data_IF_743813128176
#
_entry.id   IF_743813128176
#
_cell.length_a   1.000
_cell.length_b   1.000
_cell.length_c   1.000
_cell.angle_alpha   90.00
_cell.angle_beta   90.00
_cell.angle_gamma   90.00
#
_symmetry.space_group_name_H-M   'P 1'
#
loop_
_entity.id
_entity.type
_entity.pdbx_description
1 polymer ?
#
# COMPACT_ATOMS: atom_id res chain seq x y z
N UNK A 1 -10.16 -10.83 55.09
CA UNK A 1 -11.26 -11.24 53.55
C UNK A 1 -12.17 -10.03 53.05
N UNK A 2 -11.85 -10.08 51.64
CA UNK A 2 -12.85 -9.26 51.10
C UNK A 2 -14.24 -9.47 50.68
N UNK A 3 -14.66 -7.97 51.27
CA UNK A 3 -16.28 -8.57 51.31
C UNK A 3 -17.20 -8.71 49.68
N UNK A 4 -17.89 -9.11 49.51
CA UNK A 4 -18.47 -8.81 48.27
C UNK A 4 -19.49 -7.92 48.05
N UNK A 5 -19.81 -7.19 47.13
CA UNK A 5 -20.73 -5.89 46.84
C UNK A 5 -20.25 -5.03 46.69
N UNK A 6 -19.10 -4.75 46.59
CA UNK A 6 -17.84 -3.94 46.68
C UNK A 6 -18.04 -3.00 45.36
N UNK A 7 -18.76 -3.43 44.43
CA UNK A 7 -18.74 -2.40 43.03
C UNK A 7 -20.18 -1.78 42.62
N UNK A 8 -19.72 -0.57 42.47
CA UNK A 8 -21.10 0.19 42.13
C UNK A 8 -21.52 -0.60 41.01
N UNK A 9 -23.10 -0.44 40.02
CA UNK A 9 -23.70 -0.91 39.50
C UNK A 9 -23.02 -0.25 38.33
N UNK A 10 -22.90 0.73 37.80
CA UNK A 10 -21.98 1.22 36.88
C UNK A 10 -20.58 0.09 36.87
N UNK A 11 -19.43 0.16 37.31
CA UNK A 11 -18.92 -0.29 37.65
C UNK A 11 -18.58 -1.88 37.39
N UNK A 12 -19.55 -2.93 37.60
CA UNK A 12 -19.86 -3.81 37.40
C UNK A 12 -20.12 -4.05 36.00
N UNK A 13 -21.27 -3.35 35.45
CA UNK A 13 -21.44 -3.12 34.12
C UNK A 13 -20.05 -3.12 33.38
N UNK A 14 -19.50 -2.29 33.27
CA UNK A 14 -18.13 -2.19 32.59
C UNK A 14 -16.95 -2.97 32.82
N UNK A 15 -17.06 -4.31 34.18
CA UNK A 15 -16.02 -4.67 34.29
C UNK A 15 -16.77 -5.83 33.44
N UNK A 16 -18.35 -6.43 33.40
CA UNK A 16 -18.74 -7.73 32.67
C UNK A 16 -18.32 -7.50 31.18
N UNK A 17 -18.80 -5.95 30.84
CA UNK A 17 -18.49 -5.77 29.21
C UNK A 17 -17.12 -5.69 28.40
N UNK A 18 -16.12 -5.36 29.79
CA UNK A 18 -14.78 -5.73 29.28
C UNK A 18 -13.76 -7.13 29.41
N UNK A 19 -14.70 -7.53 30.47
CA UNK A 19 -14.72 -9.01 30.61
C UNK A 19 -15.06 -10.24 29.75
N UNK A 20 -16.15 -9.42 28.84
CA UNK A 20 -16.53 -10.62 27.52
C UNK A 20 -16.47 -10.01 26.32
N UNK A 21 -15.39 -8.71 26.01
CA UNK A 21 -14.62 -8.26 24.87
C UNK A 21 -13.43 -9.19 24.61
N UNK A 22 -13.81 -9.75 23.40
CA UNK A 22 -13.03 -10.37 22.58
C UNK A 22 -11.98 -9.72 22.22
N UNK A 23 -11.81 -8.63 21.83
CA UNK A 23 -10.75 -7.81 21.46
C UNK A 23 -9.50 -7.16 22.72
N UNK A 24 -10.06 -7.12 23.98
CA UNK A 24 -9.49 -6.50 24.86
C UNK A 24 -8.09 -7.76 25.23
N UNK A 25 -7.82 -6.99 25.45
CA UNK A 25 -5.94 -7.79 25.85
C UNK A 25 -5.91 -8.77 27.09
N UNK A 26 -6.27 -9.51 26.71
CA UNK A 26 -6.04 -11.00 28.18
C UNK A 26 -5.92 -10.46 29.31
N UNK A 27 -4.98 -9.74 29.96
CA UNK A 27 -4.61 -9.22 30.89
C UNK A 27 -5.86 -8.47 31.49
N UNK A 28 -6.68 -7.65 30.84
CA UNK A 28 -7.74 -6.75 30.80
C UNK A 28 -8.56 -7.82 31.59
N UNK A 29 -8.92 -8.35 30.38
CA UNK A 29 -10.17 -9.43 30.70
C UNK A 29 -10.23 -10.05 31.92
N UNK A 30 -8.57 -10.79 32.17
CA UNK A 30 -8.28 -11.51 33.70
C UNK A 30 -8.95 -10.53 34.69
N UNK A 31 -8.48 -9.49 34.70
CA UNK A 31 -8.52 -8.17 35.86
C UNK A 31 -9.90 -8.03 36.33
N UNK A 32 -10.58 -8.18 35.24
CA UNK A 32 -12.37 -7.72 35.39
C UNK A 32 -12.69 -8.62 35.62
N UNK A 33 -12.42 -10.11 34.93
CA UNK A 33 -13.22 -11.47 35.57
C UNK A 33 -12.78 -11.27 37.30
N UNK A 34 -11.75 -11.18 37.94
CA UNK A 34 -11.31 -11.11 39.21
C UNK A 34 -12.29 -10.49 40.18
N UNK A 35 -12.06 -9.04 39.71
CA UNK A 35 -12.98 -8.09 40.40
C UNK A 35 -14.31 -9.07 40.33
N UNK A 36 -14.78 -9.17 39.39
CA UNK A 36 -16.58 -9.12 39.29
C UNK A 36 -16.72 -10.40 40.59
N UNK A 37 -15.90 -11.53 40.26
CA UNK A 37 -15.69 -12.80 40.95
C UNK A 37 -16.16 -12.34 42.51
N UNK A 38 -14.27 -11.33 42.95
CA UNK A 38 -14.79 -10.78 44.38
C UNK A 38 -15.95 -10.21 44.84
N UNK A 39 -16.79 -9.49 43.73
CA UNK A 39 -18.05 -9.22 43.97
C UNK A 39 -18.74 -10.09 44.15
N UNK A 40 -19.03 -11.03 43.74
CA UNK A 40 -19.87 -12.39 43.92
C UNK A 40 -19.87 -12.62 45.23
N UNK A 41 -18.77 -12.93 46.30
CA UNK A 41 -18.58 -13.30 47.14
C UNK A 41 -17.72 -14.55 47.37
N UNK A 42 -16.90 -14.22 45.90
CA UNK A 42 -15.88 -15.56 46.43
C UNK A 42 -14.55 -15.19 46.99
N UNK A 43 -13.83 -16.19 47.96
CA UNK A 43 -12.59 -15.85 48.14
C UNK A 43 -11.52 -15.29 47.41
N UNK A 44 -10.10 -14.99 47.75
CA UNK A 44 -9.24 -14.32 46.65
C UNK A 44 -8.76 -15.81 46.54
N UNK A 45 -8.70 -16.67 47.23
CA UNK A 45 -7.96 -18.33 47.14
C UNK A 45 -8.70 -19.14 46.03
N UNK A 46 -10.42 -18.58 46.05
CA UNK A 46 -11.42 -19.39 45.12
C UNK A 46 -10.90 -18.76 43.15
N UNK A 47 -10.76 -17.12 43.71
CA UNK A 47 -10.66 -16.70 42.22
C UNK A 47 -9.13 -17.04 41.73
N UNK A 48 -8.07 -17.25 42.46
CA UNK A 48 -6.76 -17.45 42.09
C UNK A 48 -6.82 -18.72 41.43
N UNK A 49 -7.44 -20.05 42.10
CA UNK A 49 -8.04 -21.47 41.56
C UNK A 49 -8.78 -21.03 39.88
N UNK A 50 -9.35 -20.67 40.32
CA UNK A 50 -10.53 -20.86 39.31
C UNK A 50 -9.19 -19.73 37.78
N UNK A 51 -8.80 -18.91 37.95
CA UNK A 51 -8.25 -17.61 37.13
C UNK A 51 -6.96 -18.33 36.91
N UNK A 52 -6.29 -19.25 37.02
CA UNK A 52 -4.81 -20.37 37.53
C UNK A 52 -3.81 -18.87 37.92
N UNK A 53 -3.67 -18.66 38.72
CA UNK A 53 -3.20 -17.06 39.43
C UNK A 53 -2.62 -17.32 40.93
N UNK A 54 -1.66 -16.39 41.29
CA UNK A 54 -1.42 -16.43 43.17
C UNK A 54 -3.18 -15.44 43.57
N UNK A 55 -3.07 -15.84 44.67
CA UNK A 55 -4.02 -14.64 45.34
C UNK A 55 -3.27 -13.65 45.92
N UNK A 56 -2.38 -13.43 46.14
CA UNK A 56 -1.68 -12.10 46.49
C UNK A 56 -2.19 -11.07 44.92
N UNK A 57 -1.48 -11.64 43.66
CA UNK A 57 -2.05 -11.28 42.76
C UNK A 57 -3.59 -10.66 42.62
N UNK A 58 -4.50 -11.63 43.32
CA UNK A 58 -6.15 -10.80 42.89
C UNK A 58 -6.26 -9.81 44.34
N UNK A 59 -5.64 -10.20 45.48
CA UNK A 59 -5.44 -9.06 46.59
C UNK A 59 -4.71 -7.76 45.93
N UNK A 60 -3.82 -7.75 45.44
CA UNK A 60 -2.93 -6.74 44.68
C UNK A 60 -4.00 -6.11 43.96
N UNK A 61 -5.03 -6.63 43.11
CA UNK A 61 -5.60 -6.28 41.84
C UNK A 61 -7.27 -5.06 42.59
N UNK A 62 -7.26 -5.86 43.50
CA UNK A 62 -8.65 -5.49 44.47
C UNK A 62 -8.10 -4.00 44.97
N UNK A 63 -7.00 -3.92 45.64
CA UNK A 63 -5.73 -2.73 45.82
C UNK A 63 -6.15 -1.82 45.33
N UNK A 64 -5.60 -2.05 43.62
CA UNK A 64 -5.58 -0.86 43.11
C UNK A 64 -6.77 -0.42 42.22
N UNK A 65 -7.96 -1.61 42.55
CA UNK A 65 -9.09 -0.71 41.95
C UNK A 65 -9.85 0.14 43.26
N UNK A 66 -9.52 -0.36 44.41
CA UNK A 66 -9.97 0.60 45.63
C UNK A 66 -9.07 2.02 45.25
N UNK A 67 -7.55 1.98 44.69
CA UNK A 67 -7.22 3.12 45.19
C UNK A 67 -7.17 3.94 43.58
N UNK A 68 -7.63 3.56 42.71
CA UNK A 68 -7.66 4.20 41.65
C UNK A 68 -8.83 3.70 40.71
N UNK A 69 -9.59 2.82 41.54
CA UNK A 69 -10.89 2.85 40.56
C UNK A 69 -10.33 2.08 38.83
N UNK A 70 -11.37 1.85 38.16
CA UNK A 70 -11.32 1.51 36.59
C UNK A 70 -10.57 1.98 36.08
N UNK A 71 -10.06 2.62 36.01
CA UNK A 71 -8.76 3.66 34.87
C UNK A 71 -7.47 2.68 35.70
N UNK A 72 -7.15 2.49 37.09
CA UNK A 72 -5.65 2.10 37.78
C UNK A 72 -5.70 0.86 37.14
N UNK A 73 -6.86 -0.18 36.90
CA UNK A 73 -6.78 -1.58 36.23
C UNK A 73 -6.40 -1.74 34.61
N UNK A 74 -6.93 -0.64 33.96
CA UNK A 74 -6.50 -0.29 32.59
C UNK A 74 -5.20 0.24 32.55
N UNK A 75 -4.83 1.07 33.38
CA UNK A 75 -3.74 1.89 33.38
C UNK A 75 -2.34 0.48 33.73
N UNK A 76 -1.90 -0.09 32.65
CA UNK A 76 -0.47 -1.04 32.45
C UNK A 76 0.38 -0.25 33.42
N UNK A 77 0.80 0.76 34.55
CA UNK A 77 2.25 0.87 34.90
C UNK A 77 3.07 -0.25 34.92
N UNK A 78 3.05 -1.07 33.84
CA UNK A 78 4.31 -1.51 33.65
C UNK A 78 5.27 -1.01 33.07
N UNK A 79 6.41 -0.48 34.43
CA UNK A 79 7.28 -0.13 33.79
C UNK A 79 7.89 -0.83 32.79
N UNK A 80 8.25 -0.52 31.99
CA UNK A 80 8.77 -1.10 30.97
C UNK A 80 10.44 -1.26 31.49
N UNK A 81 10.90 -2.94 31.35
CA UNK A 81 12.04 -3.20 31.23
C UNK A 81 13.44 -1.69 31.09
N UNK A 82 13.99 -1.11 31.95
CA UNK A 82 14.82 0.10 31.66
C UNK A 82 15.31 0.03 30.52
N UNK A 83 15.58 1.12 30.27
CA UNK A 83 15.80 1.19 28.55
C UNK A 83 17.39 0.84 28.63
N UNK A 84 17.57 -0.30 27.52
CA UNK A 84 18.97 -0.86 27.89
C UNK A 84 20.12 0.12 27.43
N UNK A 85 19.45 1.82 26.54
CA UNK A 85 20.50 2.63 26.47
C UNK A 85 19.91 3.69 27.55
N UNK A 86 21.00 4.87 27.94
CA UNK A 86 20.31 5.78 28.37
C UNK A 86 19.91 7.34 27.38
N UNK A 87 19.58 8.37 27.76
CA UNK A 87 18.89 9.29 27.12
C UNK A 87 19.96 9.64 26.28
N UNK A 88 21.05 9.99 26.47
CA UNK A 88 22.13 10.42 25.55
C UNK A 88 22.44 9.76 24.16
N UNK A 89 22.47 8.22 24.66
CA UNK A 89 22.55 7.20 23.99
C UNK A 89 21.50 6.93 22.63
N UNK A 90 19.75 7.46 23.33
CA UNK A 90 19.45 7.22 22.30
C UNK A 90 19.30 8.12 21.84
N UNK A 91 19.64 9.16 21.90
CA UNK A 91 19.50 10.82 20.99
C UNK A 91 20.87 10.70 19.66
N UNK A 92 22.21 10.15 20.44
CA UNK A 92 23.06 9.59 19.52
C UNK A 92 22.29 8.83 18.34
N UNK A 93 21.34 7.56 18.89
CA UNK A 93 21.24 6.73 18.17
C UNK A 93 20.73 7.24 17.03
N UNK A 94 19.15 8.16 17.64
CA UNK A 94 18.76 9.06 16.32
C UNK A 94 19.23 10.20 15.57
N UNK A 95 20.27 10.39 15.83
CA UNK A 95 21.28 11.12 15.40
C UNK A 95 22.11 10.41 13.86
N UNK A 96 22.67 9.18 14.29
CA UNK A 96 22.98 8.29 13.40
C UNK A 96 22.03 7.97 12.53
N UNK A 97 20.92 7.02 12.90
CA UNK A 97 19.84 6.75 11.80
C UNK A 97 19.36 8.00 11.33
N UNK A 98 19.11 9.32 11.65
CA UNK A 98 18.86 10.18 10.67
C UNK A 98 19.81 11.01 9.78
N UNK A 99 21.09 10.83 9.91
CA UNK A 99 21.87 11.31 9.11
C UNK A 99 22.48 10.13 8.53
N UNK A 100 22.84 8.70 8.64
CA UNK A 100 23.50 7.93 7.42
C UNK A 100 22.41 7.11 6.86
N UNK A 101 21.23 6.96 7.12
CA UNK A 101 20.10 6.29 6.79
C UNK A 101 20.17 4.76 6.66
N UNK A 102 20.86 4.44 7.56
CA UNK A 102 21.47 3.01 7.73
C UNK A 102 20.37 1.68 7.16
N UNK A 103 20.54 0.61 6.28
CA UNK A 103 19.85 -0.04 5.40
C UNK A 103 19.19 -1.27 6.09
N UNK A 104 20.17 -1.53 7.11
CA UNK A 104 19.79 -2.52 7.76
C UNK A 104 20.02 -2.81 9.35
N UNK A 105 19.42 -3.43 9.72
CA UNK A 105 19.77 -3.55 11.94
C UNK A 105 20.83 -3.91 11.88
N UNK A 106 21.93 -4.83 11.36
CA UNK A 106 23.21 -5.20 11.47
C UNK A 106 23.93 -3.71 11.39
N UNK A 107 23.72 -2.66 10.35
CA UNK A 107 24.42 -1.16 10.75
C UNK A 107 24.19 -0.56 11.69
N UNK A 108 23.31 -0.39 11.84
CA UNK A 108 22.73 0.19 13.76
C UNK A 108 23.24 -0.48 14.99
N UNK A 109 23.50 -2.10 14.41
CA UNK A 109 23.55 -2.64 16.15
C UNK A 109 24.89 -2.93 15.55
N UNK A 110 25.98 -2.44 14.93
CA UNK A 110 27.53 -2.07 14.88
C UNK A 110 27.80 -1.41 15.19
N UNK A 111 27.09 -0.04 15.01
CA UNK A 111 27.13 1.53 15.61
C UNK A 111 26.81 1.16 16.90
N UNK A 112 25.38 0.57 17.38
CA UNK A 112 25.68 0.42 19.25
C UNK A 112 26.58 0.02 20.05
N UNK A 113 27.29 -1.16 19.24
CA UNK A 113 28.45 -1.87 19.71
C UNK A 113 29.63 -0.93 20.05
N UNK A 114 29.80 -0.35 18.82
CA UNK A 114 30.83 0.21 18.16
C UNK A 114 31.40 1.80 19.21
N UNK A 115 30.40 2.75 19.43
CA UNK A 115 29.95 3.77 20.14
C UNK A 115 29.58 3.13 21.57
N UNK A 116 29.21 2.39 21.96
CA UNK A 116 28.06 2.62 23.48
C UNK A 116 28.84 1.36 24.38
N UNK A 117 29.63 0.54 23.18
CA UNK A 117 30.20 -0.95 24.20
C UNK A 117 29.13 -1.93 24.13
N UNK A 118 27.80 -1.81 23.77
CA UNK A 118 26.49 -2.30 23.95
C UNK A 118 26.01 -3.34 22.50
N UNK A 119 25.70 -4.49 23.18
CA UNK A 119 25.07 -5.53 22.15
C UNK A 119 23.81 -6.06 22.45
N UNK A 120 23.15 -5.83 21.32
CA UNK A 120 21.71 -6.59 21.23
C UNK A 120 21.89 -7.93 20.11
N UNK A 121 21.48 -8.96 20.92
CA UNK A 121 21.82 -10.79 21.02
C UNK A 121 20.50 -10.63 20.19
N UNK A 122 19.28 -10.11 20.15
CA UNK A 122 18.22 -10.16 19.22
C UNK A 122 17.83 -8.87 18.40
N UNK A 123 17.66 -9.27 17.03
CA UNK A 123 17.40 -8.79 16.26
C UNK A 123 15.68 -7.73 15.89
N UNK A 124 15.12 -8.76 17.12
CA UNK A 124 13.62 -8.21 17.03
C UNK A 124 13.91 -7.55 18.69
N UNK A 125 14.50 -7.21 19.29
CA UNK A 125 14.92 -6.42 20.56
C UNK A 125 15.21 -5.20 19.81
N UNK A 126 16.47 -5.22 19.40
CA UNK A 126 16.64 -4.21 18.11
C UNK A 126 16.05 -3.45 17.39
N UNK A 127 14.76 -3.48 16.95
CA UNK A 127 13.63 -3.74 16.71
C UNK A 127 12.70 -2.99 17.48
N UNK A 128 12.16 -3.53 18.25
CA UNK A 128 11.55 -2.71 19.38
C UNK A 128 12.31 -1.74 19.86
N UNK A 129 13.36 -1.91 20.19
CA UNK A 129 14.40 0.20 20.57
C UNK A 129 13.68 1.34 19.58
N UNK A 130 14.01 0.44 18.17
CA UNK A 130 14.07 1.65 16.72
C UNK A 130 12.06 2.18 16.91
N UNK A 131 10.95 0.92 16.90
CA UNK A 131 10.25 1.46 17.20
C UNK A 131 9.56 2.54 18.18
N UNK A 132 9.93 2.00 19.23
CA UNK A 132 10.31 2.66 20.59
C UNK A 132 10.71 4.87 20.61
N UNK A 133 11.94 4.36 19.76
CA UNK A 133 12.49 5.67 19.31
C UNK A 133 11.58 6.49 17.98
N UNK A 134 10.83 5.79 18.25
CA UNK A 134 9.81 6.64 16.33
C UNK A 134 10.31 6.62 15.18
N UNK A 135 11.11 5.32 14.85
CA UNK A 135 11.96 4.90 13.63
C UNK A 135 11.17 3.59 13.18
N UNK A 136 11.21 3.73 12.01
CA UNK A 136 10.59 3.05 11.21
C UNK A 136 11.40 2.15 9.65
N UNK A 137 11.33 1.30 9.02
CA UNK A 137 11.99 0.75 8.30
C UNK A 137 11.62 1.06 6.83
N UNK A 138 11.56 2.42 5.98
CA UNK A 138 11.23 2.96 5.30
C UNK A 138 11.80 2.52 3.80
N UNK A 139 10.87 2.12 2.53
CA UNK A 139 11.59 2.39 1.53
C UNK A 139 11.36 3.51 0.67
N UNK A 140 12.43 4.12 0.52
CA UNK A 140 12.17 5.75 -0.23
C UNK A 140 10.97 5.39 -1.92
N UNK A 141 10.01 6.70 -1.47
CA UNK A 141 9.58 7.04 -3.10
C UNK A 141 10.23 7.52 -4.17
N UNK A 142 10.44 7.13 -5.33
CA UNK A 142 10.81 7.88 -6.06
C UNK A 142 9.97 9.17 -6.66
N UNK A 143 10.20 9.85 -6.56
CA UNK A 143 9.44 11.90 -6.85
C UNK A 143 10.61 12.19 -8.39
N UNK A 144 9.61 12.46 -9.29
CA UNK A 144 10.59 13.16 -10.31
C UNK A 144 11.01 14.16 -9.79
N UNK A 145 12.13 14.88 -10.37
CA UNK A 145 13.12 15.79 -10.12
C UNK A 145 12.24 17.18 -10.54
N UNK A 146 11.40 17.30 -11.59
CA UNK A 146 10.97 18.28 -12.26
C UNK A 146 9.39 18.00 -12.32
N UNK A 147 8.87 17.59 -11.16
CA UNK A 147 7.43 18.09 -10.82
C UNK A 147 6.80 19.35 -10.89
N UNK A 148 5.80 19.80 -11.32
CA UNK A 148 5.37 21.34 -11.47
C UNK A 148 3.94 20.75 -10.48
N UNK A 149 3.52 21.16 -9.46
CA UNK A 149 2.68 20.83 -8.33
C UNK A 149 1.23 22.23 -9.19
N UNK A 150 1.18 22.99 -9.54
CA UNK A 150 0.64 23.73 -10.37
C UNK A 150 -0.24 23.42 -11.14
N UNK A 151 0.79 22.40 -12.46
CA UNK A 151 -0.24 21.70 -13.93
C UNK A 151 -0.20 20.60 -13.19
N UNK A 152 -0.19 19.87 -12.08
CA UNK A 152 -0.75 18.88 -11.88
C UNK A 152 -2.55 19.28 -10.93
N UNK A 153 -2.81 20.42 -10.39
CA UNK A 153 -3.10 21.12 -9.83
C UNK A 153 -4.70 21.18 -11.09
N UNK A 154 -4.31 22.45 -12.05
CA UNK A 154 -4.47 22.49 -13.25
C UNK A 154 -4.91 21.50 -13.84
N UNK A 155 -4.47 20.28 -13.94
CA UNK A 155 -4.84 19.29 -14.86
C UNK A 155 -6.18 18.47 -14.03
N UNK A 156 -5.71 18.18 -13.05
CA UNK A 156 -6.88 17.68 -11.92
C UNK A 156 -8.23 18.41 -12.05
N UNK A 157 -8.19 20.03 -12.09
CA UNK A 157 -9.70 20.88 -12.03
C UNK A 157 -9.92 20.32 -13.48
N UNK A 158 -9.07 20.54 -14.29
CA UNK A 158 -9.98 20.07 -15.51
C UNK A 158 -10.19 19.12 -16.49
N UNK A 159 -9.15 17.98 -15.55
CA UNK A 159 -10.25 16.65 -15.19
C UNK A 159 -11.59 17.03 -14.99
N UNK A 160 -11.78 17.32 -13.64
CA UNK A 160 -12.75 17.40 -13.02
C UNK A 160 -13.87 17.77 -13.95
N UNK A 161 -13.56 19.14 -14.26
CA UNK A 161 -14.67 19.56 -15.04
C UNK A 161 -15.09 18.90 -16.42
N UNK A 162 -13.95 18.09 -16.96
CA UNK A 162 -14.48 17.33 -18.24
C UNK A 162 -15.75 16.08 -17.57
N UNK A 163 -15.41 15.52 -16.71
CA UNK A 163 -16.22 14.48 -15.42
C UNK A 163 -17.53 15.13 -15.47
N UNK A 164 -17.52 16.32 -14.98
CA UNK A 164 -18.90 17.05 -14.54
C UNK A 164 -19.68 17.36 -15.70
N UNK A 165 -19.18 17.74 -16.83
CA UNK A 165 -19.80 17.91 -18.13
C UNK A 165 -20.20 17.08 -18.77
N UNK A 166 -19.38 15.41 -18.85
CA UNK A 166 -19.83 14.54 -19.68
C UNK A 166 -20.84 14.29 -20.07
N UNK A 167 -21.03 13.97 -21.57
CA UNK A 167 -22.12 13.54 -22.21
C UNK A 167 -22.36 12.30 -22.40
N UNK A 168 -24.09 11.82 -22.55
CA UNK A 168 -24.11 10.23 -22.60
C UNK A 168 -23.55 9.93 -23.64
N UNK A 169 -23.23 10.52 -24.94
CA UNK A 169 -22.39 9.88 -26.03
C UNK A 169 -20.85 10.81 -25.88
N UNK A 170 -20.06 10.82 -24.51
CA UNK A 170 -19.01 10.73 -24.76
C UNK A 170 -18.36 9.86 -23.95
N UNK A 171 -17.13 9.67 -23.66
CA UNK A 171 -15.89 8.42 -23.72
C UNK A 171 -14.62 9.31 -22.75
N UNK A 172 -14.09 8.46 -21.79
CA UNK A 172 -12.73 9.10 -21.19
C UNK A 172 -11.86 7.44 -21.35
N UNK A 173 -10.95 7.62 -21.83
CA UNK A 173 -10.20 6.97 -21.73
C UNK A 173 -8.72 7.41 -21.17
N UNK A 174 -7.56 6.31 -20.14
CA UNK A 174 -6.70 6.94 -20.85
C UNK A 174 -5.80 6.07 -21.51
N UNK A 175 -4.34 6.46 -21.89
CA UNK A 175 -3.90 6.03 -23.24
C UNK A 175 -2.33 6.04 -22.28
N UNK A 176 -1.08 5.09 -22.92
CA UNK A 176 -0.40 4.85 -22.62
C UNK A 176 0.73 3.83 -22.92
N UNK A 177 1.83 3.55 -23.35
CA UNK A 177 2.55 2.83 -23.34
C UNK A 177 3.70 2.07 -22.96
N UNK A 178 3.81 0.34 -22.85
CA UNK A 178 4.82 -0.01 -22.19
C UNK A 178 5.64 -0.97 -22.63
N UNK A 179 6.70 -1.82 -22.09
CA UNK A 179 7.67 -2.31 -22.57
C UNK A 179 7.89 -3.57 -21.51
N UNK A 180 7.00 -4.67 -21.70
CA UNK A 180 7.34 -5.59 -20.60
C UNK A 180 8.54 -6.35 -21.66
N UNK A 181 9.24 -7.33 -20.64
CA UNK A 181 10.71 -7.64 -20.76
C UNK A 181 10.12 -9.21 -20.57
N UNK A 182 10.23 -10.04 -21.46
CA UNK A 182 10.62 -11.83 -21.40
C UNK A 182 11.20 -11.99 -20.20
N UNK A 183 10.63 -11.89 -19.29
CA UNK A 183 11.65 -12.25 -17.84
C UNK A 183 10.93 -12.65 -16.35
N UNK A 184 11.19 -13.51 -16.07
CA UNK A 184 10.64 -13.60 -14.52
C UNK A 184 10.57 -12.32 -13.85
N UNK A 185 9.97 -12.80 -12.72
CA UNK A 185 9.93 -11.50 -12.09
C UNK A 185 9.44 -12.02 -10.43
N UNK A 186 10.42 -12.50 -9.60
CA UNK A 186 10.45 -13.28 -8.50
C UNK A 186 9.87 -12.84 -6.96
N UNK A 187 8.66 -13.15 -6.46
CA UNK A 187 8.54 -12.17 -5.44
C UNK A 187 8.18 -13.22 -4.23
N UNK A 188 8.35 -12.96 -2.94
CA UNK A 188 7.74 -13.73 -1.78
C UNK A 188 6.19 -14.45 -1.93
N UNK A 189 6.34 -15.47 -2.20
CA UNK A 189 4.83 -16.62 -2.04
C UNK A 189 5.18 -16.84 -0.72
N UNK A 190 3.55 -17.78 -0.36
CA UNK A 190 4.31 -18.76 0.83
C UNK A 190 4.13 -20.35 -0.05
N UNK A 191 4.83 -20.87 0.95
CA UNK A 191 5.05 -22.40 0.79
C UNK A 191 5.19 -23.35 2.18
N UNK A 192 5.70 -24.81 1.63
CA UNK A 192 5.77 -24.98 2.91
C UNK A 192 7.44 -24.81 2.83
N UNK A 193 7.69 -25.20 4.25
CA UNK A 193 8.96 -24.88 5.27
C UNK A 193 10.32 -25.34 4.60
N UNK A 194 10.11 -26.32 3.99
CA UNK A 194 11.21 -27.86 3.60
C UNK A 194 11.09 -27.77 2.03
N UNK A 195 10.27 -26.33 1.38
CA UNK A 195 10.47 -26.25 0.12
C UNK A 195 11.50 -25.06 -0.11
N UNK A 196 12.52 -25.13 -1.17
CA UNK A 196 13.26 -24.15 -2.47
C UNK A 196 12.72 -24.20 -3.56
N UNK A 197 12.13 -23.12 -3.78
CA UNK A 197 11.55 -22.39 -4.73
C UNK A 197 12.52 -21.62 -5.46
N UNK A 198 12.43 -22.12 -6.52
CA UNK A 198 13.02 -21.37 -8.02
C UNK A 198 12.28 -21.24 -9.24
N UNK A 199 12.22 -20.15 -9.48
CA UNK A 199 12.08 -20.17 -11.01
C UNK A 199 12.94 -19.95 -12.26
N UNK A 200 12.83 -20.80 -13.40
CA UNK A 200 13.70 -20.45 -14.31
C UNK A 200 13.63 -19.48 -14.86
N UNK A 201 14.35 -18.36 -15.60
CA UNK A 201 14.36 -17.43 -15.88
C UNK A 201 15.08 -17.21 -17.30
N UNK A 202 14.64 -16.41 -18.13
CA UNK A 202 15.49 -16.45 -19.40
C UNK A 202 16.19 -15.38 -19.63
N UNK A 203 17.01 -14.95 -20.78
CA UNK A 203 17.68 -14.17 -21.06
C UNK A 203 17.49 -12.46 -20.66
N UNK A 204 16.32 -12.30 -20.86
CA UNK A 204 15.60 -11.27 -20.03
C UNK A 204 15.68 -10.00 -21.76
N UNK A 205 16.23 -10.26 -22.66
CA UNK A 205 16.82 -9.67 -24.18
C UNK A 205 15.19 -8.82 -24.38
N UNK A 206 14.96 -9.81 -24.89
CA UNK A 206 13.28 -9.88 -25.68
C UNK A 206 12.30 -9.41 -24.71
N UNK A 207 11.62 -7.93 -25.70
CA UNK A 207 10.53 -7.53 -25.21
C UNK A 207 9.41 -7.39 -26.35
N UNK A 208 8.08 -6.65 -25.78
CA UNK A 208 6.62 -6.84 -26.06
C UNK A 208 6.68 -5.19 -26.21
N UNK A 209 6.41 -4.51 -27.18
CA UNK A 209 5.40 -2.90 -27.57
C UNK A 209 4.79 -3.11 -27.26
N UNK A 210 3.82 -2.59 -26.14
CA UNK A 210 2.61 -2.62 -25.96
C UNK A 210 1.72 -1.16 -26.13
N UNK A 211 1.14 -0.40 -27.25
CA UNK A 211 0.56 0.48 -27.26
C UNK A 211 -0.80 0.63 -26.31
N UNK A 212 -1.47 1.00 -25.71
CA UNK A 212 -2.89 0.31 -24.97
C UNK A 212 -3.86 2.05 -24.11
N UNK A 213 -4.85 1.79 -24.10
CA UNK A 213 -5.63 2.62 -23.61
C UNK A 213 -7.14 1.73 -22.74
N UNK A 214 -7.23 2.31 -21.78
CA UNK A 214 -8.36 1.77 -21.08
C UNK A 214 -9.29 2.67 -20.50
N UNK A 215 -10.73 2.21 -20.46
CA UNK A 215 -12.16 2.69 -19.46
C UNK A 215 -11.96 2.41 -18.60
N UNK A 216 -12.03 3.84 -17.33
CA UNK A 216 -11.98 3.38 -15.77
C UNK A 216 -13.35 2.95 -15.61
N UNK A 217 -14.32 3.08 -16.26
CA UNK A 217 -15.29 3.30 -16.03
C UNK A 217 -16.33 1.92 -16.33
N UNK A 218 -16.13 0.80 -17.52
CA UNK A 218 -15.88 0.12 -17.71
C UNK A 218 -15.25 -1.21 -17.87
N UNK A 219 -13.76 -0.93 -17.51
CA UNK A 219 -13.25 -1.79 -17.62
C UNK A 219 -12.44 -2.34 -18.93
N UNK A 220 -13.14 -1.44 -20.11
CA UNK A 220 -12.65 -2.15 -21.38
C UNK A 220 -11.41 -1.62 -21.31
N UNK A 221 -10.52 -2.20 -22.53
CA UNK A 221 -9.45 -2.16 -23.02
C UNK A 221 -9.30 -2.08 -24.38
N UNK A 222 -8.17 -0.84 -25.21
CA UNK A 222 -7.62 -1.72 -26.15
C UNK A 222 -6.53 -1.34 -26.53
N UNK A 223 -5.91 -2.34 -26.79
CA UNK A 223 -4.22 -2.80 -26.45
C UNK A 223 -4.00 -3.12 -28.14
N UNK A 224 -2.98 -2.68 -28.58
CA UNK A 224 -2.40 -3.16 -29.82
C UNK A 224 -0.66 -3.41 -29.61
N UNK A 225 -0.31 -4.61 -30.48
CA UNK A 225 1.27 -5.04 -30.41
C UNK A 225 1.63 -4.20 -31.65
N UNK A 226 3.07 -3.88 -31.23
CA UNK A 226 3.80 -2.90 -32.22
C UNK A 226 4.98 -3.05 -32.02
N UNK A 227 5.93 -3.39 -33.09
CA UNK A 227 7.14 -3.20 -33.19
C UNK A 227 7.80 -1.58 -32.89
N UNK A 228 7.27 -0.51 -33.12
CA UNK A 228 7.93 0.55 -32.04
C UNK A 228 6.67 1.47 -31.33
N UNK A 229 6.65 2.07 -30.82
CA UNK A 229 6.05 3.08 -30.36
C UNK A 229 6.26 4.42 -30.80
N UNK A 230 5.50 5.39 -31.67
CA UNK A 230 6.01 6.37 -32.31
C UNK A 230 4.38 6.72 -33.11
N UNK A 231 4.45 7.76 -33.95
CA UNK A 231 3.21 8.99 -34.31
C UNK A 231 2.26 7.51 -34.82
N UNK A 232 2.91 6.37 -35.65
CA UNK A 232 2.08 5.99 -36.62
C UNK A 232 1.40 5.05 -35.83
N UNK A 233 1.77 4.52 -34.80
CA UNK A 233 0.99 3.31 -33.55
C UNK A 233 0.59 4.26 -32.72
N UNK A 234 0.42 5.51 -32.63
CA UNK A 234 -0.47 6.58 -32.18
C UNK A 234 -1.62 6.69 -32.92
N UNK A 235 -1.76 6.95 -33.89
CA UNK A 235 -2.70 6.45 -35.29
C UNK A 235 -3.48 5.44 -34.83
N UNK A 236 -3.11 3.98 -34.97
CA UNK A 236 -3.35 2.71 -35.07
C UNK A 236 -4.36 2.76 -34.20
N UNK A 237 -3.73 3.43 -32.75
CA UNK A 237 -4.60 3.09 -31.15
C UNK A 237 -5.94 3.56 -31.38
N UNK A 238 -5.55 5.22 -31.63
CA UNK A 238 -6.77 6.18 -31.81
C UNK A 238 -7.92 5.53 -32.93
N UNK A 239 -7.38 4.88 -34.32
CA UNK A 239 -8.41 4.18 -34.65
C UNK A 239 -9.19 2.80 -34.33
N UNK A 240 -8.63 2.48 -34.09
CA UNK A 240 -8.84 1.32 -32.96
C UNK A 240 -9.79 1.50 -31.46
N UNK A 241 -9.67 2.75 -31.07
CA UNK A 241 -10.13 3.25 -29.80
C UNK A 241 -11.86 3.71 -30.69
N UNK A 242 -11.59 4.46 -31.82
CA UNK A 242 -12.81 5.11 -32.04
C UNK A 242 -13.41 3.97 -33.08
N UNK A 243 -13.24 2.96 -33.71
CA UNK A 243 -13.73 1.58 -34.15
C UNK A 243 -14.78 1.07 -32.35
N UNK A 244 -14.13 1.20 -31.74
CA UNK A 244 -14.62 0.38 -30.18
C UNK A 244 -15.86 0.83 -29.59
N UNK A 245 -15.91 2.69 -30.08
CA UNK A 245 -17.00 3.75 -29.66
C UNK A 245 -17.87 3.86 -30.75
N UNK A 246 -18.21 2.91 -31.61
CA UNK A 246 -18.89 3.24 -32.73
C UNK A 246 -20.17 4.48 -32.42
N UNK A 247 -20.94 4.57 -31.23
CA UNK A 247 -21.80 4.97 -30.93
C UNK A 247 -21.76 6.63 -30.53
N UNK A 248 -20.34 6.81 -30.22
CA UNK A 248 -19.96 8.02 -29.23
C UNK A 248 -19.31 9.22 -30.08
N UNK A 249 -19.92 10.02 -29.50
CA UNK A 249 -19.52 11.78 -30.61
C UNK A 249 -18.32 12.55 -29.94
N UNK A 250 -18.15 11.87 -28.89
CA UNK A 250 -16.44 12.38 -28.78
C UNK A 250 -15.96 11.82 -27.38
N UNK A 251 -14.64 11.55 -28.23
CA UNK A 251 -13.52 10.26 -27.29
C UNK A 251 -12.85 11.56 -26.68
N UNK A 252 -12.80 11.40 -25.55
CA UNK A 252 -11.56 12.39 -24.49
C UNK A 252 -10.11 10.87 -24.44
N UNK A 253 -8.96 11.44 -24.83
CA UNK A 253 -8.73 10.69 -24.37
C UNK A 253 -7.27 11.13 -23.74
N UNK A 254 -6.51 10.96 -22.43
CA UNK A 254 -5.67 11.79 -21.44
C UNK A 254 -4.38 10.64 -21.91
N UNK A 255 -3.25 11.09 -22.37
CA UNK A 255 -2.11 10.17 -22.42
C UNK A 255 -0.91 11.01 -22.41
N UNK A 256 0.28 10.53 -21.71
CA UNK A 256 0.82 11.27 -21.69
C UNK A 256 2.26 12.46 -22.78
N UNK A 257 2.88 13.45 -22.46
CA UNK A 257 3.40 14.53 -23.12
C UNK A 257 4.41 14.18 -24.17
N UNK A 258 4.25 12.71 -24.20
CA UNK A 258 5.29 12.20 -25.31
C UNK A 258 5.52 12.90 -26.77
N UNK A 259 6.43 13.11 -27.50
CA UNK A 259 6.80 13.89 -28.50
C UNK A 259 6.36 13.50 -29.78
N UNK A 260 6.10 12.33 -29.92
CA UNK A 260 5.60 10.94 -30.87
C UNK A 260 3.89 11.75 -30.77
N UNK A 261 2.92 11.82 -29.64
CA UNK A 261 2.24 12.04 -29.66
C UNK A 261 1.79 13.87 -30.77
N UNK A 262 2.72 14.49 -30.14
CA UNK A 262 2.73 16.10 -31.26
C UNK A 262 2.65 16.35 -32.64
N UNK A 263 3.47 15.07 -33.10
CA UNK A 263 3.73 14.58 -34.13
C UNK A 263 2.99 15.68 -35.25
N UNK A 264 3.29 15.77 -36.54
CA UNK A 264 2.61 16.36 -37.58
C UNK A 264 1.63 15.48 -38.03
N UNK A 265 1.92 14.32 -38.29
CA UNK A 265 1.23 13.20 -38.75
C UNK A 265 -0.13 12.95 -38.16
N UNK A 266 0.05 12.90 -36.17
CA UNK A 266 -1.49 12.68 -35.35
C UNK A 266 -1.76 13.83 -35.98
N UNK A 267 -1.48 15.18 -35.23
CA UNK A 267 -2.51 16.16 -35.78
C UNK A 267 -2.88 16.35 -36.96
N UNK A 268 -2.58 15.65 -38.39
CA UNK A 268 -2.79 15.98 -39.18
C UNK A 268 -4.00 14.98 -39.16
N UNK A 269 -4.12 13.72 -38.74
CA UNK A 269 -4.97 12.91 -38.62
C UNK A 269 -6.11 13.31 -37.76
N UNK A 270 -6.12 13.73 -36.44
CA UNK A 270 -6.74 14.72 -35.82
C UNK A 270 -7.68 15.79 -36.33
N UNK A 271 -6.96 16.58 -37.57
CA UNK A 271 -7.53 17.30 -38.07
C UNK A 271 -8.13 16.72 -39.48
N UNK A 272 -8.73 15.82 -39.58
CA UNK A 272 -9.41 14.81 -40.63
C UNK A 272 -10.94 15.17 -40.10
N UNK A 273 -11.97 15.40 -41.11
CA UNK A 273 -13.10 15.79 -40.79
C UNK A 273 -13.88 14.38 -40.34
N UNK A 274 -14.84 14.46 -39.31
CA UNK A 274 -15.52 12.99 -38.74
C UNK A 274 -14.57 12.76 -37.74
N UNK A 275 -13.60 13.35 -37.42
CA UNK A 275 -12.57 12.45 -35.81
C UNK A 275 -12.92 13.07 -34.98
N UNK A 276 -13.66 12.17 -34.08
CA UNK A 276 -14.66 11.93 -32.93
C UNK A 276 -13.27 12.04 -31.52
N UNK A 277 -11.94 11.88 -31.73
CA UNK A 277 -10.83 11.48 -30.47
C UNK A 277 -10.35 13.05 -30.04
N UNK A 278 -10.50 13.49 -29.10
CA UNK A 278 -10.18 14.70 -28.10
C UNK A 278 -8.77 14.10 -27.17
N UNK A 279 -7.51 14.78 -27.92
CA UNK A 279 -6.12 14.42 -26.79
C UNK A 279 -6.34 15.71 -25.65
N UNK A 280 -5.93 14.72 -24.72
CA UNK A 280 -5.69 15.62 -23.33
C UNK A 280 -4.17 15.17 -22.96
N UNK A 281 -3.17 16.19 -22.45
CA UNK A 281 -1.92 15.69 -22.12
C UNK A 281 -1.58 16.02 -20.71
N UNK A 282 -1.65 14.75 -19.79
CA UNK A 282 -1.00 14.75 -18.48
C UNK A 282 0.19 15.43 -18.67
N UNK A 283 0.59 16.21 -17.34
CA UNK A 283 1.32 17.23 -16.85
C UNK A 283 2.90 16.22 -17.48
N UNK A 284 4.13 16.74 -17.94
CA UNK A 284 5.24 15.95 -17.89
C UNK A 284 5.76 15.56 -16.60
N UNK A 285 6.39 14.13 -16.25
CA UNK A 285 6.74 13.99 -15.45
C UNK A 285 5.62 13.10 -14.28
N UNK A 286 4.70 13.33 -14.35
CA UNK A 286 3.53 12.84 -13.65
C UNK A 286 2.79 11.63 -13.87
N UNK A 287 3.25 10.46 -14.48
CA UNK A 287 2.89 9.46 -13.90
C UNK A 287 1.84 9.02 -13.59
N UNK A 288 1.68 9.22 -11.88
CA UNK A 288 0.31 8.61 -10.78
C UNK A 288 -0.58 9.49 -11.28
N UNK A 289 -0.77 10.59 -12.46
CA UNK A 289 -1.68 10.82 -12.66
C UNK A 289 -2.24 10.17 -14.04
N UNK A 290 -1.81 9.15 -14.45
CA UNK A 290 -2.02 8.14 -15.47
C UNK A 290 -2.36 6.92 -15.18
N UNK A 291 -3.99 6.72 -14.53
CA UNK A 291 -4.76 5.70 -14.30
C UNK A 291 -3.88 4.05 -14.75
N UNK A 292 -3.37 4.07 -15.99
CA UNK A 292 -3.15 2.61 -16.93
C UNK A 292 -2.09 2.70 -16.24
N UNK A 293 -1.11 3.47 -15.87
CA UNK A 293 0.51 2.91 -15.46
C UNK A 293 -0.14 1.93 -14.12
N UNK A 294 -1.42 1.97 -13.38
CA UNK A 294 -1.69 1.05 -12.38
C UNK A 294 -2.21 -0.21 -12.93
N UNK A 295 -2.86 -0.14 -14.20
CA UNK A 295 -2.88 -1.21 -15.23
C UNK A 295 -1.68 -2.13 -15.52
N UNK A 296 -0.61 -1.24 -15.82
CA UNK A 296 0.77 -2.00 -16.16
C UNK A 296 1.44 -2.87 -15.23
N UNK A 297 1.16 -2.27 -13.56
CA UNK A 297 1.46 -2.91 -12.13
C UNK A 297 0.53 -4.11 -12.32
N UNK A 298 -0.53 -4.02 -12.02
CA UNK A 298 -1.61 -5.11 -12.13
C UNK A 298 -1.49 -6.16 -13.63
N UNK A 299 -1.24 -6.30 -14.65
CA UNK A 299 -0.62 -7.11 -15.49
C UNK A 299 0.91 -7.49 -14.84
N UNK A 300 1.86 -6.97 -14.66
CA UNK A 300 3.12 -7.58 -13.83
C UNK A 300 2.74 -8.53 -12.74
N UNK A 301 1.93 -8.00 -11.57
CA UNK A 301 1.29 -9.02 -10.75
C UNK A 301 0.27 -10.54 -11.41
N UNK A 302 0.28 -10.19 -12.10
CA UNK A 302 -0.96 -11.77 -12.83
C UNK A 302 0.02 -12.38 -14.01
N UNK A 303 0.55 -11.33 -14.17
CA UNK A 303 1.18 -12.22 -15.26
C UNK A 303 2.57 -12.33 -15.63
N UNK A 304 3.70 -11.84 -14.82
CA UNK A 304 5.25 -11.63 -14.80
C UNK A 304 5.83 -12.14 -13.61
N UNK A 305 5.16 -12.32 -12.55
CA UNK A 305 5.78 -12.21 -10.62
C UNK A 305 5.63 -14.04 -10.86
N UNK A 306 7.01 -14.68 -10.49
CA UNK A 306 6.37 -15.79 -10.27
C UNK A 306 6.14 -17.00 -11.37
N UNK A 307 6.54 -16.44 -12.70
CA UNK A 307 5.61 -17.20 -13.71
C UNK A 307 7.09 -17.00 -14.91
N UNK A 308 7.20 -18.22 -15.50
CA UNK A 308 8.04 -18.23 -16.71
C UNK A 308 7.66 -19.06 -18.00
N UNK A 309 8.10 -17.93 -18.81
CA UNK A 309 7.21 -19.04 -20.11
C UNK A 309 8.34 -19.16 -21.04
N UNK A 310 8.15 -20.05 -21.48
CA UNK A 310 8.76 -21.10 -22.48
C UNK A 310 9.83 -20.41 -24.23
N UNK A 311 8.87 -19.46 -24.16
CA UNK A 311 8.87 -18.68 -25.47
C UNK A 311 8.23 -17.16 -25.42
N UNK A 312 8.75 -15.92 -25.86
CA UNK A 312 8.21 -14.86 -25.95
C UNK A 312 6.64 -14.47 -26.34
N UNK A 313 6.85 -15.36 -27.59
CA UNK A 313 5.43 -15.61 -27.94
C UNK A 313 4.26 -15.65 -27.23
N UNK A 314 4.44 -16.90 -25.91
CA UNK A 314 3.61 -17.46 -25.29
C UNK A 314 3.77 -16.27 -24.44
N UNK A 315 4.92 -15.75 -23.70
CA UNK A 315 4.47 -14.61 -23.09
C UNK A 315 3.69 -12.98 -23.43
N UNK A 316 3.88 -12.74 -24.89
CA UNK A 316 3.10 -11.81 -25.65
C UNK A 316 1.56 -12.40 -25.18
N UNK A 317 1.26 -13.60 -25.78
CA UNK A 317 -0.40 -14.17 -25.58
C UNK A 317 -0.76 -13.73 -24.52
N UNK A 318 0.39 -14.03 -23.31
CA UNK A 318 -0.58 -14.36 -21.75
C UNK A 318 -0.80 -12.75 -21.43
N UNK A 319 0.35 -11.85 -22.36
CA UNK A 319 0.11 -10.22 -21.57
C UNK A 319 -0.97 -10.03 -21.95
N UNK A 320 -1.28 -9.89 -23.69
CA UNK A 320 -2.03 -9.49 -24.62
C UNK A 320 -3.73 -10.05 -23.68
N UNK A 321 -3.30 -11.25 -23.51
CA UNK A 321 -4.82 -12.09 -23.40
C UNK A 321 -5.40 -11.94 -21.84
N UNK A 322 -4.14 -11.51 -21.42
CA UNK A 322 -4.78 -10.66 -19.96
C UNK A 322 -5.26 -9.30 -20.01
N UNK A 323 -4.76 -8.46 -20.26
CA UNK A 323 -5.28 -6.78 -20.92
C UNK A 323 -6.37 -6.63 -21.87
N UNK A 324 -6.59 -7.57 -22.54
CA UNK A 324 -7.46 -7.58 -23.13
C UNK A 324 -9.10 -8.17 -23.15
N UNK A 325 -8.36 -9.57 -22.65
CA UNK A 325 -9.71 -10.43 -21.99
C UNK A 325 -10.31 -10.34 -20.66
N UNK A 326 -8.92 -10.86 -20.12
CA UNK A 326 -9.33 -11.19 -17.95
C UNK A 326 -9.50 -9.98 -17.84
N UNK A 327 -8.82 -8.55 -17.79
CA UNK A 327 -9.03 -7.15 -17.17
C UNK A 327 -10.67 -6.72 -17.42
N UNK A 328 -11.26 -6.30 -18.78
CA UNK A 328 -12.57 -6.11 -19.23
C UNK A 328 -13.41 -7.38 -18.27
N UNK A 329 -13.06 -8.58 -18.42
CA UNK A 329 -14.29 -9.34 -17.94
C UNK A 329 -14.81 -9.82 -16.44
N UNK A 330 -13.56 -9.09 -15.71
CA UNK A 330 -13.09 -9.34 -14.57
C UNK A 330 -12.91 -7.76 -13.71
N UNK A 331 -13.34 -6.61 -14.68
CA UNK A 331 -12.85 -5.52 -14.15
C UNK A 331 -13.79 -5.17 -12.95
N UNK A 332 -14.48 -5.62 -12.19
CA UNK A 332 -15.38 -5.42 -10.32
C UNK A 332 -14.14 -5.51 -9.87
N UNK A 333 -13.50 -6.83 -10.40
CA UNK A 333 -12.32 -7.37 -9.22
C UNK A 333 -11.12 -6.41 -9.14
N UNK A 334 -10.85 -5.38 -10.53
CA UNK A 334 -9.31 -4.75 -10.86
C UNK A 334 -9.73 -3.32 -10.32
N UNK A 335 -11.29 -2.53 -10.59
CA UNK A 335 -11.86 -1.65 -10.41
C UNK A 335 -10.77 -0.59 -9.85
N UNK A 336 -11.23 -0.93 -7.93
CA UNK A 336 -10.33 -0.31 -7.10
C UNK A 336 -8.90 -0.67 -7.08
N UNK A 337 -7.94 -1.01 -7.93
CA UNK A 337 -6.70 -1.45 -7.81
C UNK A 337 -6.66 0.02 -9.36
N UNK A 338 -7.17 0.21 -10.46
CA UNK A 338 -6.99 1.26 -11.30
C UNK A 338 -7.87 2.17 -11.47
N UNK A 339 -7.75 3.19 -10.11
CA UNK A 339 -8.66 4.20 -9.63
C UNK A 339 -7.82 5.55 -10.80
N UNK A 340 -8.95 6.77 -10.70
CA UNK A 340 -8.24 8.32 -10.95
C UNK A 340 -8.39 9.15 -9.64
N UNK A 341 -8.21 8.19 -8.57
CA UNK A 341 -8.07 9.13 -7.48
C UNK A 341 -6.24 9.76 -7.56
N UNK A 342 -6.52 11.10 -7.79
CA UNK A 342 -5.57 12.09 -7.70
C UNK A 342 -4.84 12.71 -6.99
N UNK A 343 -3.85 12.86 -7.07
CA UNK A 343 -2.72 13.33 -5.53
C UNK A 343 -1.76 14.44 -6.21
N UNK A 344 -2.08 15.92 -5.59
CA UNK A 344 -0.63 16.53 -6.04
C UNK A 344 0.00 15.95 -5.21
N UNK A 345 0.97 15.57 -5.58
CA UNK A 345 2.93 15.43 -5.36
C UNK A 345 3.51 16.72 -5.12
N UNK A 346 4.03 16.89 -3.76
CA UNK A 346 4.86 17.87 -3.21
C UNK A 346 5.73 17.17 -2.87
N UNK A 347 7.23 17.96 -3.86
CA UNK A 347 8.57 17.71 -3.61
C UNK A 347 8.55 18.11 -1.85
N UNK A 348 8.00 18.57 -1.13
CA UNK A 348 8.26 19.82 -0.01
C UNK A 348 7.77 18.95 0.90
N UNK A 349 6.57 17.55 0.39
CA UNK A 349 6.20 16.83 1.21
C UNK A 349 7.41 15.52 1.98
N UNK A 350 8.85 15.34 0.90
CA UNK A 350 8.98 14.51 1.01
C UNK A 350 10.92 14.74 1.24
N UNK A 351 11.67 13.98 2.12
CA UNK A 351 12.71 14.44 2.61
C UNK A 351 13.17 13.44 1.48
N UNK A 352 14.24 14.73 0.55
CA UNK A 352 15.40 14.48 -0.78
C UNK A 352 16.25 13.60 -0.12
N UNK A 353 16.86 12.36 -0.31
CA UNK A 353 18.19 11.99 -0.30
C UNK A 353 18.98 12.78 -1.55
N UNK A 354 20.16 13.24 -0.76
CA UNK A 354 21.31 13.30 -1.77
C UNK A 354 22.38 12.56 -1.89
#
# INVERSE_FOLDING_TARGET
>A
MIRGGFLSAEDRRHLIALARDGSAASRLTRRANALVLLDDGWSCQEVAAALLLNDDTIRNWHKLFEQRGIDGLTSFDVGGSASFLNAAQEEALKAFVSTTLPRSTRQIGAFIAQEFGLVYESRSGLIALLHRLDLEYHKPNVIPRKLDEDKQKEFIEDYDKILNSLGNNEVVLFADAVHPTHAARPVGCWAPKQDRLAIEQTSGRERINIHGAINLESGQTRMIDVQTVDAASTITLLEAIEALYPLMMLIHVFLDNARYHHAKLVQQWLARPGCRIKLHFIPSYCPHLNPIERLWGLMHRNVTHNKCYATCAQFADATLGFLREQVPRNWAQFCDSVTDNFRVISPNNFRVMT
#
